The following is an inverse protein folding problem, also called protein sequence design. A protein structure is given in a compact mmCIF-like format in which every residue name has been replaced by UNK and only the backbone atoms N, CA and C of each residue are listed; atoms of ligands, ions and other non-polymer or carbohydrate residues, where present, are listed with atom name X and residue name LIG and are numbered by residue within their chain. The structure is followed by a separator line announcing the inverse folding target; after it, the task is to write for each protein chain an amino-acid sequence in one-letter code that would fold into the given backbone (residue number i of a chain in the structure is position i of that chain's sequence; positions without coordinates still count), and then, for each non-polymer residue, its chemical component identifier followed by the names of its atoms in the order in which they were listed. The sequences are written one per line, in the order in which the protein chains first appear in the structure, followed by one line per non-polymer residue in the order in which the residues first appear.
data_IF_824181837116
#
_entry.id   IF_824181837116
#
_cell.length_a   1.000
_cell.length_b   1.000
_cell.length_c   1.000
_cell.angle_alpha   90.00
_cell.angle_beta   90.00
_cell.angle_gamma   90.00
#
_symmetry.space_group_name_H-M   'P 1'
#
loop_
_entity.id
_entity.type
_entity.pdbx_description
1 polymer ?
#
# COMPACT_ATOMS: atom_id res chain seq x y z
N UNK A 1 11.14 -23.14 5.18
CA UNK A 1 12.25 -22.41 6.05
C UNK A 1 13.30 -21.54 5.26
N UNK A 2 14.53 -22.91 4.74
CA UNK A 2 15.18 -23.09 4.35
C UNK A 2 15.39 -22.08 3.10
N UNK A 3 14.56 -21.81 2.76
CA UNK A 3 14.27 -21.08 1.06
C UNK A 3 14.50 -19.27 1.64
N UNK A 4 13.64 -19.23 2.49
CA UNK A 4 13.38 -17.78 3.26
C UNK A 4 14.76 -17.09 3.48
N UNK A 5 15.34 -18.34 4.52
CA UNK A 5 16.58 -17.85 5.13
C UNK A 5 17.45 -17.55 4.05
N UNK A 6 17.88 -18.00 2.88
CA UNK A 6 18.55 -18.04 1.85
C UNK A 6 18.30 -16.48 1.13
N UNK A 7 16.96 -16.10 1.00
CA UNK A 7 16.06 -14.74 -0.03
C UNK A 7 16.41 -13.83 0.70
N UNK A 8 15.93 -14.04 2.43
CA UNK A 8 15.63 -12.31 2.96
C UNK A 8 16.85 -11.51 3.32
N UNK A 9 18.01 -12.15 3.15
CA UNK A 9 18.70 -11.27 2.97
C UNK A 9 19.23 -10.44 1.44
N UNK A 10 18.78 -10.99 0.41
CA UNK A 10 18.83 -11.15 -0.94
C UNK A 10 17.74 -9.63 -0.95
N UNK A 11 16.85 -10.13 -0.25
CA UNK A 11 15.75 -8.73 -0.39
C UNK A 11 15.67 -7.71 0.49
N UNK A 12 16.57 -7.95 1.07
CA UNK A 12 16.78 -6.45 2.55
C UNK A 12 18.15 -5.38 2.01
N UNK A 13 19.15 -6.55 0.66
CA UNK A 13 20.64 -5.92 0.11
C UNK A 13 19.61 -5.00 -0.79
N UNK A 14 18.52 -5.05 -1.43
CA UNK A 14 18.30 -4.75 -2.29
C UNK A 14 17.47 -3.13 -1.81
N UNK A 15 17.12 -2.81 -0.92
CA UNK A 15 16.27 -1.83 0.19
C UNK A 15 17.74 -0.80 0.49
N UNK A 16 17.09 0.32 0.06
CA UNK A 16 17.90 1.61 0.56
C UNK A 16 18.07 2.16 1.78
N UNK A 17 18.75 2.93 2.25
CA UNK A 17 18.81 3.27 3.10
C UNK A 17 17.79 4.28 4.04
N UNK A 18 16.50 4.92 3.09
CA UNK A 18 15.77 5.90 2.78
C UNK A 18 14.14 4.86 3.03
N UNK A 19 14.90 3.22 3.11
CA UNK A 19 13.33 2.45 2.69
C UNK A 19 12.71 2.37 1.83
N UNK A 20 13.10 2.45 0.72
CA UNK A 20 12.66 2.68 -0.63
C UNK A 20 13.19 1.51 -1.42
N UNK A 21 12.40 0.76 -2.13
CA UNK A 21 12.75 -0.92 -2.52
C UNK A 21 11.83 -0.97 -4.00
N UNK A 22 13.24 -1.00 -5.29
CA UNK A 22 12.23 -1.37 -6.51
C UNK A 22 13.80 -1.13 -7.48
N UNK A 23 14.02 -2.56 -7.36
CA UNK A 23 15.27 -2.76 -8.59
C UNK A 23 15.33 -2.42 -9.81
N UNK A 24 14.70 -2.25 -10.21
CA UNK A 24 14.43 -1.76 -12.06
C UNK A 24 14.98 -0.49 -11.70
N UNK A 25 14.18 0.25 -10.76
CA UNK A 25 14.18 2.01 -10.74
C UNK A 25 16.33 2.30 -10.27
N UNK A 26 16.10 1.49 -9.11
CA UNK A 26 17.59 1.43 -8.74
C UNK A 26 18.94 1.48 -9.68
N UNK A 27 18.41 -0.05 -9.95
CA UNK A 27 19.79 -0.42 -11.29
C UNK A 27 19.75 0.43 -12.29
N UNK A 28 18.38 1.10 -13.06
CA UNK A 28 18.34 1.84 -14.35
C UNK A 28 18.68 3.56 -14.21
N UNK A 29 18.87 3.97 -12.50
CA UNK A 29 19.07 5.20 -11.81
C UNK A 29 17.72 5.77 -12.39
N UNK A 30 16.76 5.14 -12.19
CA UNK A 30 15.12 6.00 -12.81
C UNK A 30 14.72 6.51 -11.60
N UNK A 31 14.15 8.34 -11.62
CA UNK A 31 13.67 8.70 -10.67
C UNK A 31 12.30 8.23 -10.07
N UNK A 32 12.43 8.02 -8.58
CA UNK A 32 11.13 7.66 -7.75
C UNK A 32 10.02 8.05 -8.01
N UNK A 33 8.92 7.21 -8.19
CA UNK A 33 7.66 7.83 -8.58
C UNK A 33 7.38 8.66 -9.43
N UNK A 34 7.85 8.51 -10.29
CA UNK A 34 7.94 9.34 -12.02
C UNK A 34 6.63 8.82 -12.81
N UNK A 35 6.64 7.68 -12.88
CA UNK A 35 6.25 6.76 -13.66
C UNK A 35 4.85 5.39 -13.18
N UNK A 36 3.45 6.01 -13.13
CA UNK A 36 2.81 5.36 -12.60
C UNK A 36 2.55 3.78 -12.94
N UNK A 37 2.98 3.38 -14.31
CA UNK A 37 3.21 2.15 -14.81
C UNK A 37 3.97 1.30 -14.41
N UNK A 38 5.21 1.81 -13.36
CA UNK A 38 6.55 1.04 -13.35
C UNK A 38 5.81 0.05 -12.43
N UNK A 39 5.14 0.35 -11.53
CA UNK A 39 4.20 -0.84 -10.23
C UNK A 39 5.14 -0.44 -9.05
N UNK A 40 5.61 0.46 -8.81
CA UNK A 40 6.49 0.83 -7.65
C UNK A 40 5.72 0.55 -6.14
N UNK A 41 4.40 0.94 -5.81
CA UNK A 41 3.68 0.96 -5.15
C UNK A 41 3.49 -0.62 -4.82
N UNK A 42 2.79 -1.23 -6.17
CA UNK A 42 2.76 -2.39 -6.00
C UNK A 42 3.65 -3.10 -5.50
N UNK A 43 4.79 -3.35 -5.75
CA UNK A 43 6.06 -3.75 -5.59
C UNK A 43 6.43 -3.53 -4.24
N UNK A 44 5.72 -2.23 -3.35
CA UNK A 44 6.63 -2.20 -2.25
C UNK A 44 5.21 -2.66 -1.42
N UNK A 45 4.02 -2.66 -2.01
CA UNK A 45 3.58 -3.74 -0.87
C UNK A 45 3.22 -4.61 -0.84
N UNK A 46 4.32 -5.16 -1.75
CA UNK A 46 4.05 -7.04 -1.22
C UNK A 46 5.30 -7.32 -0.11
N UNK A 47 6.12 -6.11 -0.05
CA UNK A 47 7.93 -6.18 0.77
C UNK A 47 6.64 -5.92 2.24
N UNK A 48 5.52 -4.69 2.09
CA UNK A 48 5.08 -4.97 3.47
C UNK A 48 4.17 -5.99 3.65
N UNK A 49 3.83 -6.91 2.68
CA UNK A 49 2.85 -7.96 3.18
C UNK A 49 3.33 -8.98 3.45
N UNK A 50 4.53 -9.46 3.17
CA UNK A 50 6.03 -10.13 3.28
C UNK A 50 6.34 -10.05 4.94
N UNK A 51 6.25 -8.85 4.77
CA UNK A 51 6.88 -8.78 6.31
C UNK A 51 6.04 -8.75 7.22
N UNK A 52 4.25 -8.30 7.28
CA UNK A 52 3.66 -8.92 7.64
C UNK A 52 3.38 -10.62 7.93
N UNK A 53 3.21 -11.01 7.17
CA UNK A 53 2.98 -12.51 6.96
C UNK A 53 4.14 -13.10 7.51
N UNK A 54 5.41 -12.50 7.46
CA UNK A 54 6.41 -13.34 7.56
C UNK A 54 6.77 -13.34 9.64
N UNK A 55 6.54 -12.38 10.19
CA UNK A 55 6.36 -11.83 11.46
C UNK A 55 4.80 -12.84 12.10
N UNK A 56 3.54 -13.04 11.50
CA UNK A 56 2.91 -13.66 11.97
C UNK A 56 3.00 -15.11 12.50
N UNK A 57 3.62 -15.73 11.07
CA UNK A 57 3.91 -17.05 10.66
C UNK A 57 5.30 -17.40 11.70
N UNK A 58 5.91 -16.43 12.50
CA UNK A 58 7.42 -16.81 13.15
C UNK A 58 6.74 -16.27 14.72
N UNK A 59 5.85 -15.69 14.65
CA UNK A 59 5.35 -15.13 16.23
C UNK A 59 6.20 -14.31 16.60
N UNK A 60 6.50 -13.45 15.73
CA UNK A 60 7.79 -12.65 16.34
C UNK A 60 8.84 -12.90 16.12
N UNK A 61 9.52 -13.65 16.18
CA UNK A 61 10.30 -13.62 16.62
C UNK A 61 11.40 -14.15 15.35
N UNK A 62 10.90 -13.28 14.17
CA UNK A 62 12.01 -12.99 13.25
C UNK A 62 11.75 -11.74 12.72
N UNK A 63 12.22 -10.75 12.90
CA UNK A 63 11.80 -9.59 12.49
C UNK A 63 12.24 -8.96 11.21
N UNK A 64 13.42 -9.79 10.65
CA UNK A 64 14.17 -8.87 9.55
C UNK A 64 12.81 -7.96 8.52
N UNK A 65 12.31 -8.84 8.04
CA UNK A 65 11.03 -8.52 7.13
C UNK A 65 10.13 -7.46 7.34
N UNK A 66 9.88 -7.98 8.71
CA UNK A 66 8.75 -6.59 9.13
C UNK A 66 9.37 -5.35 9.05
N UNK A 67 10.60 -5.59 10.09
CA UNK A 67 11.98 -4.27 9.68
C UNK A 67 11.96 -3.60 8.71
N UNK A 68 11.92 -4.16 7.85
CA UNK A 68 12.18 -3.58 6.04
C UNK A 68 10.97 -3.30 5.64
N UNK A 69 9.64 -3.71 6.57
CA UNK A 69 8.23 -3.53 5.77
C UNK A 69 7.79 -2.28 5.92
N UNK A 70 8.18 -1.78 7.43
CA UNK A 70 8.34 -0.96 8.27
C UNK A 70 8.76 0.33 7.62
N UNK A 71 10.38 -0.06 7.61
CA UNK A 71 11.33 1.18 7.01
C UNK A 71 10.71 1.44 5.54
N UNK A 72 9.75 0.73 4.89
CA UNK A 72 9.26 0.98 3.49
C UNK A 72 8.34 1.67 3.66
N UNK A 73 7.21 1.43 4.87
CA UNK A 73 6.03 2.34 4.96
C UNK A 73 6.17 3.50 5.80
N UNK A 74 7.14 4.07 6.18
CA UNK A 74 7.39 4.94 7.02
C UNK A 74 8.07 6.10 5.55
N UNK A 75 8.86 5.38 4.84
CA UNK A 75 9.32 6.13 3.62
C UNK A 75 8.02 7.04 2.84
N UNK A 76 7.21 5.93 2.57
CA UNK A 76 5.83 6.38 2.03
C UNK A 76 5.05 7.25 2.64
N UNK A 77 4.75 7.35 3.99
CA UNK A 77 4.66 7.96 5.04
C UNK A 77 5.04 9.96 5.41
N UNK A 78 6.24 9.59 4.98
CA UNK A 78 7.09 10.60 4.81
C UNK A 78 6.64 11.54 3.47
N UNK A 79 6.80 10.31 1.97
CA UNK A 79 7.02 11.52 0.90
C UNK A 79 5.60 11.82 0.57
N UNK A 80 4.36 10.86 0.92
CA UNK A 80 2.86 10.71 0.57
C UNK A 80 2.10 11.37 1.83
N UNK A 81 0.92 12.51 1.17
CA UNK A 81 0.27 13.11 1.79
C UNK A 81 -0.37 14.41 1.40
N UNK A 82 -0.97 14.81 2.58
CA UNK A 82 -1.44 16.23 2.39
C UNK A 82 0.12 17.22 2.39
N UNK A 83 -0.52 18.34 1.51
CA UNK A 83 0.46 19.31 1.16
C UNK A 83 1.32 19.46 2.61
N UNK A 84 2.82 19.95 2.90
CA UNK A 84 3.34 19.86 1.81
C UNK A 84 3.70 18.22 0.84
N UNK A 85 3.77 17.26 1.29
CA UNK A 85 3.98 16.01 0.49
C UNK A 85 2.94 15.75 -0.63
N UNK A 86 3.97 14.61 -1.34
CA UNK A 86 3.15 14.52 -2.75
C UNK A 86 1.74 13.78 -2.47
N UNK A 87 0.83 14.54 -3.51
CA UNK A 87 0.04 13.51 -4.30
C UNK A 87 -0.27 12.37 -5.16
N UNK A 88 0.42 10.98 -4.79
CA UNK A 88 0.30 9.93 -6.00
C UNK A 88 -0.80 9.46 -6.44
N UNK A 89 -1.43 9.54 -7.49
CA UNK A 89 -2.41 8.18 -8.22
C UNK A 89 -1.37 7.27 -8.74
N UNK A 90 -1.21 6.20 -8.13
CA UNK A 90 -0.69 4.84 -8.34
C UNK A 90 -1.33 3.92 -9.41
N UNK A 91 -0.16 3.23 -10.71
CA UNK A 91 -1.39 2.72 -11.47
C UNK A 91 -1.78 1.22 -11.32
N UNK A 92 -1.43 0.81 -10.01
CA UNK A 92 -1.94 -0.89 -9.87
C UNK A 92 -2.24 -0.61 -8.26
N UNK A 93 -3.68 -0.88 -7.93
CA UNK A 93 -3.44 -0.63 -6.68
C UNK A 93 -3.44 -2.05 -5.62
N UNK A 94 -2.90 -2.29 -4.39
CA UNK A 94 -2.12 -2.98 -4.10
C UNK A 94 -1.83 -2.93 -2.54
N UNK A 95 -1.06 -1.31 -2.37
CA UNK A 95 -0.34 -1.02 -1.15
C UNK A 95 -1.68 -0.40 -0.17
N UNK A 96 -2.83 -0.59 -0.53
CA UNK A 96 -3.95 -0.41 0.41
C UNK A 96 -3.97 -1.20 1.09
N UNK A 97 -4.39 -2.04 0.98
CA UNK A 97 -4.41 -3.58 1.75
C UNK A 97 -2.87 -3.72 2.61
N UNK A 98 -1.78 -3.77 2.32
CA UNK A 98 -0.64 -3.92 2.85
C UNK A 98 -0.60 -2.57 3.71
N UNK A 99 -0.80 -1.74 3.51
CA UNK A 99 -0.21 -0.89 4.50
C UNK A 99 -1.66 -1.45 5.52
N UNK A 100 -3.02 -1.12 5.27
CA UNK A 100 -4.09 -1.49 6.41
C UNK A 100 -3.38 -2.93 7.91
N UNK A 101 -3.11 -3.85 6.48
CA UNK A 101 -2.77 -4.77 7.46
C UNK A 101 -1.29 -4.47 8.33
N UNK A 102 -0.31 -3.76 7.46
CA UNK A 102 0.80 -3.25 8.60
C UNK A 102 0.30 -2.69 9.55
N UNK A 103 -0.20 -1.66 9.33
CA UNK A 103 -1.21 -0.75 10.69
C UNK A 103 -1.38 -1.09 11.85
N UNK A 104 -2.85 -2.34 11.52
CA UNK A 104 -3.22 -2.86 12.51
C UNK A 104 -2.41 -4.16 13.32
N UNK A 105 -1.46 -4.45 12.77
CA UNK A 105 -0.21 -5.70 13.08
C UNK A 105 0.57 -3.99 13.79
N UNK A 106 0.71 -3.28 13.39
CA UNK A 106 1.94 -2.31 14.39
C UNK A 106 1.32 -1.94 15.43
N UNK A 107 -0.17 -1.42 15.32
CA UNK A 107 -1.28 -1.43 16.43
C UNK A 107 -1.57 -2.55 17.73
N UNK A 108 -1.27 -3.80 16.94
CA UNK A 108 -1.00 -4.92 18.21
C UNK A 108 -0.03 -5.12 18.70
N UNK A 109 0.91 -4.68 17.92
CA UNK A 109 2.14 -5.26 18.75
C UNK A 109 2.84 -4.24 19.58
N UNK A 110 2.98 -3.11 18.99
CA UNK A 110 4.04 -2.21 19.32
C UNK A 110 3.41 -0.86 20.05
N UNK A 111 1.88 -1.16 20.65
CA UNK A 111 1.07 -0.17 20.85
C UNK A 111 0.10 0.32 20.01
N UNK A 112 -1.29 0.90 20.60
CA UNK A 112 -2.27 1.23 19.63
C UNK A 112 -1.86 3.04 19.01
N UNK A 113 -2.50 3.57 18.47
CA UNK A 113 -1.92 4.43 17.17
C UNK A 113 -0.49 4.73 16.59
N UNK A 114 0.43 3.55 16.72
CA UNK A 114 1.07 3.35 16.09
C UNK A 114 1.39 3.31 14.65
N UNK A 115 0.19 2.51 14.31
CA UNK A 115 0.26 1.84 13.04
C UNK A 115 -1.16 3.04 12.37
N UNK A 116 -1.26 3.82 13.37
CA UNK A 116 -2.18 4.78 12.34
C UNK A 116 -1.94 5.40 11.12
N UNK A 117 -0.68 5.86 11.25
CA UNK A 117 -0.62 6.73 9.87
C UNK A 117 -0.29 6.15 8.63
N UNK A 118 -0.50 4.79 8.79
CA UNK A 118 -0.35 4.00 7.53
C UNK A 118 -2.03 3.69 6.98
N UNK A 119 -2.48 3.40 8.03
CA UNK A 119 -4.12 3.64 7.52
C UNK A 119 -4.68 4.78 7.27
N UNK A 120 -4.05 5.99 7.86
CA UNK A 120 -4.23 7.36 7.36
C UNK A 120 -3.56 7.80 5.82
N UNK A 121 -2.39 7.36 5.43
CA UNK A 121 -1.92 7.30 3.96
C UNK A 121 -2.84 6.21 3.41
N UNK A 122 -3.54 5.33 3.34
CA UNK A 122 -4.37 4.46 2.89
C UNK A 122 -5.77 5.60 2.42
N UNK A 123 -6.12 6.42 3.58
CA UNK A 123 -7.43 6.85 3.71
C UNK A 123 -6.82 8.20 2.37
N UNK A 124 -6.06 8.89 2.47
CA UNK A 124 -5.43 10.16 1.12
C UNK A 124 -5.01 9.48 0.17
N UNK A 125 -4.79 8.21 0.15
CA UNK A 125 -4.84 7.70 -1.75
C UNK A 125 -6.12 7.61 -2.10
N UNK A 126 -6.81 7.08 -1.19
CA UNK A 126 -8.44 6.75 -1.86
C UNK A 126 -8.83 8.04 -2.07
N UNK A 127 -8.85 9.14 -1.45
CA UNK A 127 -9.77 10.59 -1.25
C UNK A 127 -8.91 11.20 -2.37
N UNK A 128 -7.39 11.12 -2.77
CA UNK A 128 -7.11 11.49 -4.20
C UNK A 128 -7.24 10.96 -5.51
N UNK A 129 -7.23 9.68 -5.56
CA UNK A 129 -7.47 8.59 -6.07
C UNK A 129 -8.27 9.49 -7.61
N UNK A 130 -8.95 10.43 -7.69
CA UNK A 130 -9.81 10.63 -8.87
C UNK A 130 -9.11 12.12 -8.51
N UNK A 131 -8.67 13.09 -8.17
CA UNK A 131 -8.15 14.05 -8.12
C UNK A 131 -6.93 14.53 -9.02
N UNK A 132 -6.28 13.80 -9.81
CA UNK A 132 -5.16 13.90 -10.85
C UNK A 132 -5.87 13.74 -12.59
N UNK A 133 -6.45 14.84 -13.08
CA UNK A 133 -6.96 14.87 -14.15
C UNK A 133 -6.48 13.26 -14.94
N UNK A 134 -5.25 14.06 -15.41
CA UNK A 134 -4.31 13.21 -16.28
C UNK A 134 -4.39 11.51 -15.92
N UNK A 135 -4.41 11.41 -14.80
CA UNK A 135 -4.72 9.49 -14.28
C UNK A 135 -6.02 9.59 -14.62
N UNK A 136 -7.23 9.77 -14.50
CA UNK A 136 -8.68 9.43 -14.15
C UNK A 136 -9.16 8.63 -15.68
N UNK A 137 -9.23 7.14 -15.02
CA UNK A 137 -9.88 6.36 -16.06
C UNK A 137 -10.30 5.02 -15.35
N UNK A 138 -11.25 4.80 -16.13
CA UNK A 138 -11.55 3.08 -15.44
C UNK A 138 -10.82 2.23 -14.97
N UNK A 139 -9.81 2.23 -16.07
CA UNK A 139 -8.77 1.05 -16.28
C UNK A 139 -8.15 0.75 -14.65
N UNK A 140 -7.74 1.67 -14.33
CA UNK A 140 -7.18 1.99 -12.99
C UNK A 140 -8.07 2.24 -11.56
N UNK A 141 -9.14 2.52 -11.86
CA UNK A 141 -10.67 2.95 -10.90
C UNK A 141 -10.25 4.60 -10.20
N UNK A 142 -9.65 5.00 -10.95
CA UNK A 142 -9.66 6.64 -10.45
C UNK A 142 -10.41 6.96 -11.62
N UNK A 143 -11.31 6.23 -12.34
CA UNK A 143 -12.47 7.11 -12.98
C UNK A 143 -13.58 8.77 -12.35
N UNK A 144 -13.82 8.19 -11.02
CA UNK A 144 -14.55 8.66 -10.11
C UNK A 144 -13.59 8.33 -8.64
N UNK A 145 -14.62 9.64 -7.69
CA UNK A 145 -13.99 8.92 -5.92
C UNK A 145 -14.27 7.66 -5.89
N UNK A 146 -13.46 7.40 -4.71
CA UNK A 146 -14.01 5.88 -4.55
C UNK A 146 -14.86 5.58 -3.82
N UNK A 147 -15.64 6.69 -3.23
CA UNK A 147 -17.00 6.59 -2.35
C UNK A 147 -17.80 6.61 -3.49
N UNK A 148 -17.99 6.95 -4.80
CA UNK A 148 -19.11 7.72 -5.75
C UNK A 148 -18.95 6.19 -6.65
N UNK A 149 -18.05 5.24 -6.34
CA UNK A 149 -17.67 3.76 -7.23
C UNK A 149 -19.67 2.94 -7.10
N UNK A 150 -19.90 2.84 -8.22
CA UNK A 150 -21.29 1.68 -7.63
C UNK A 150 -21.24 0.60 -9.04
N UNK A 151 -19.94 0.39 -9.39
CA UNK A 151 -19.74 -0.90 -10.41
C UNK A 151 -18.06 -0.97 -10.25
N UNK A 152 -18.30 -2.34 -10.90
CA UNK A 152 -16.95 -3.04 -10.82
C UNK A 152 -16.15 -2.86 -12.46
N UNK A 153 -15.54 -1.86 -12.62
CA UNK A 153 -15.12 -1.41 -13.73
C UNK A 153 -13.31 -1.53 -13.98
N UNK A 154 -12.71 -1.66 -15.48
CA UNK A 154 -11.51 -2.10 -15.96
C UNK A 154 -10.32 -3.34 -15.49
N UNK A 155 -9.25 -2.95 -15.52
CA UNK A 155 -8.23 -4.08 -15.19
C UNK A 155 -9.11 -5.12 -14.02
N UNK A 156 -9.56 -5.91 -14.01
CA UNK A 156 -10.11 -7.28 -12.96
C UNK A 156 -9.52 -7.30 -11.90
N UNK A 157 -8.03 -7.49 -12.22
CA UNK A 157 -7.03 -7.96 -11.17
C UNK A 157 -7.41 -6.22 -10.22
N UNK A 158 -6.89 -5.38 -10.55
CA UNK A 158 -6.80 -3.98 -10.08
C UNK A 158 -7.96 -3.43 -9.44
N UNK A 159 -9.23 -3.61 -9.99
CA UNK A 159 -10.40 -3.71 -9.21
C UNK A 159 -10.75 -4.42 -8.05
N UNK A 160 -10.37 -6.04 -7.84
CA UNK A 160 -10.51 -6.67 -6.95
C UNK A 160 -9.46 -6.17 -5.77
N UNK A 161 -8.39 -5.44 -5.91
CA UNK A 161 -7.53 -5.29 -4.88
C UNK A 161 -7.58 -3.64 -4.56
N UNK A 162 -8.35 -3.25 -5.39
CA UNK A 162 -8.99 -1.86 -5.04
C UNK A 162 -9.93 -2.14 -4.00
N UNK A 163 -11.19 -2.48 -4.16
CA UNK A 163 -12.72 -2.59 -3.71
C UNK A 163 -12.18 -4.03 -2.28
N UNK A 164 -11.34 -4.26 -2.50
CA UNK A 164 -10.76 -5.10 -1.14
C UNK A 164 -10.05 -4.28 0.02
N UNK A 165 -9.08 -3.28 -0.58
CA UNK A 165 -8.72 -1.94 0.53
C UNK A 165 -9.38 -1.18 0.97
N UNK A 166 -10.65 -0.84 -0.33
CA UNK A 166 -11.86 0.13 0.38
C UNK A 166 -12.57 -1.14 1.28
N UNK A 167 -13.05 -2.27 1.45
CA UNK A 167 -13.68 -2.66 2.80
C UNK A 167 -12.65 -2.92 4.09
N UNK A 168 -11.22 -3.02 3.95
CA UNK A 168 -10.08 -2.98 5.30
C UNK A 168 -10.61 -1.55 5.62
N UNK A 169 -10.03 0.08 4.80
CA UNK A 169 -10.35 0.44 5.56
C UNK A 169 -11.76 1.47 6.22
N UNK A 170 -12.94 0.92 5.43
CA UNK A 170 -14.39 0.85 6.13
C UNK A 170 -14.10 -0.17 7.43
N UNK A 171 -13.47 -1.09 7.85
CA UNK A 171 -13.31 -1.57 8.69
C UNK A 171 -12.94 -1.03 9.55
N UNK A 172 -11.99 -0.48 9.20
CA UNK A 172 -10.48 0.14 10.39
C UNK A 172 -10.86 1.41 10.65
N UNK A 173 -12.03 2.44 10.63
CA UNK A 173 -12.08 3.33 10.03
C UNK A 173 -13.71 3.92 11.14
N UNK A 174 -14.47 2.43 10.45
CA UNK A 174 -16.31 2.82 10.71
C UNK A 174 -16.64 3.62 9.73
N UNK A 175 -15.75 3.49 8.38
CA UNK A 175 -16.71 4.34 7.61
C UNK A 175 -17.54 3.95 6.78
N UNK A 176 -18.50 5.03 6.89
CA UNK A 176 -20.05 3.97 6.06
C UNK A 176 -19.92 4.47 4.45
N UNK A 177 -19.19 5.31 4.10
CA UNK A 177 -19.55 5.39 3.02
C UNK A 177 -18.42 4.76 1.65
N UNK A 178 -17.58 4.37 2.69
CA UNK A 178 -16.72 3.38 1.92
C UNK A 178 -17.25 1.56 2.06
N UNK A 179 -18.05 1.64 2.91
CA UNK A 179 -18.92 0.22 3.17
C UNK A 179 -20.14 0.16 2.21
N UNK A 180 -20.68 1.53 2.61
CA UNK A 180 -21.65 1.54 1.05
C UNK A 180 -21.66 1.58 -0.10
N UNK A 181 -20.13 1.72 -0.95
CA UNK A 181 -19.90 1.94 -2.01
C UNK A 181 -19.27 0.15 -2.45
N UNK A 182 -18.50 -0.49 -1.72
CA UNK A 182 -18.56 -1.58 -1.75
C UNK A 182 -19.28 -2.38 -1.62
N UNK A 183 -20.68 -2.30 -1.33
CA UNK A 183 -21.68 -2.96 -1.60
C UNK A 183 -22.35 -2.99 -2.17
N UNK A 184 -22.36 -1.47 -2.83
CA UNK A 184 -23.12 -1.49 -4.28
C UNK A 184 -22.19 -1.86 -5.34
N UNK A 185 -20.98 -2.63 -5.06
CA UNK A 185 -20.08 -3.12 -6.35
C UNK A 185 -20.30 -4.37 -6.19
N UNK A 186 -20.65 -5.05 -4.77
CA UNK A 186 -20.79 -6.50 -4.72
C UNK A 186 -22.18 -7.07 -5.58
#
# INVERSE_FOLDING_TARGET
RRKLDEWIPIVLAAQLDAGYIHSFHVVNKIGHYTNINNHEFYVQGYLIEAGVAHYLVTGGADRRLYDAARKCADQLCETFGPAPKRVWVHGHPGMEIALCRLGRLVNQVEGAGRGDKYVELVRFLYDTRASVAEHRNAYRQSHVPAVEQTEAVGHAVRATYFHAGMADIAMLQGDGAFLSAVDKIW
#
